data_IF_459282790087
#
_entry.id   IF_459282790087
#
_cell.length_a   1.000
_cell.length_b   1.000
_cell.length_c   1.000
_cell.angle_alpha   90.00
_cell.angle_beta   90.00
_cell.angle_gamma   90.00
#
_symmetry.space_group_name_H-M   'P 1'
#
loop_
_entity.id
_entity.type
_entity.pdbx_description
1 polymer ?
#
# COMPACT_ATOMS: atom_id res chain seq x y z
N UNK A 1 -18.89 -1.10 -5.38
CA UNK A 1 -17.69 -0.62 -4.65
C UNK A 1 -18.10 -1.42 -3.91
N UNK A 2 -17.25 -2.23 -3.30
CA UNK A 2 -17.38 -2.98 -1.52
C UNK A 2 -17.22 -1.91 -0.66
N UNK A 3 -18.00 -2.08 0.64
CA UNK A 3 -17.98 -1.13 1.49
C UNK A 3 -16.61 -1.40 2.44
N UNK A 4 -15.93 -0.04 3.45
CA UNK A 4 -15.21 -1.03 4.13
C UNK A 4 -15.39 -1.99 5.23
N UNK A 5 -16.97 -2.28 5.23
CA UNK A 5 -17.13 -3.04 6.13
C UNK A 5 -17.47 -4.59 5.78
N UNK A 6 -17.21 -4.52 4.30
CA UNK A 6 -16.93 -5.90 3.57
C UNK A 6 -15.59 -6.35 3.29
N UNK A 7 -14.57 -5.51 3.81
CA UNK A 7 -13.42 -5.95 3.69
C UNK A 7 -12.59 -6.99 5.08
N UNK A 8 -12.65 -8.42 4.33
CA UNK A 8 -12.47 -9.58 5.45
C UNK A 8 -10.56 -9.22 5.48
N UNK A 9 -10.46 -9.60 6.78
CA UNK A 9 -8.84 -9.75 7.14
C UNK A 9 -8.25 -9.99 6.19
N UNK A 10 -8.36 -11.41 5.89
CA UNK A 10 -7.63 -12.09 5.06
C UNK A 10 -7.81 -11.52 3.73
N UNK A 11 -8.86 -10.74 2.64
CA UNK A 11 -8.13 -9.72 1.80
C UNK A 11 -7.27 -8.91 1.93
N UNK A 12 -7.69 -8.03 3.23
CA UNK A 12 -6.59 -7.43 3.48
C UNK A 12 -5.13 -7.63 3.60
N UNK A 13 -4.78 -8.56 4.43
CA UNK A 13 -3.45 -10.00 4.34
C UNK A 13 -2.88 -10.49 3.08
N UNK A 14 -3.76 -10.56 2.34
CA UNK A 14 -3.28 -10.83 0.64
C UNK A 14 -3.08 -9.45 0.02
N UNK A 15 -3.78 -8.19 -0.37
CA UNK A 15 -3.33 -7.19 -0.30
C UNK A 15 -1.70 -6.87 0.00
N UNK A 16 -2.09 -6.63 1.41
CA UNK A 16 -0.67 -6.28 1.82
C UNK A 16 0.78 -7.29 1.67
N UNK A 17 0.45 -8.10 1.30
CA UNK A 17 1.52 -9.64 1.01
C UNK A 17 2.03 -9.16 -0.62
N UNK A 18 0.82 -8.88 -1.32
CA UNK A 18 1.08 -8.66 -2.78
C UNK A 18 1.94 -7.31 -2.52
N UNK A 19 1.77 -6.23 -2.12
CA UNK A 19 2.33 -4.80 -1.82
C UNK A 19 3.58 -5.09 -1.80
N UNK A 20 3.87 -6.09 -0.35
CA UNK A 20 5.55 -6.35 -0.29
C UNK A 20 6.22 -6.94 -1.39
N UNK A 21 5.73 -7.71 -1.65
CA UNK A 21 6.28 -8.57 -3.01
C UNK A 21 6.60 -7.51 -4.22
N UNK A 22 5.91 -6.81 -4.36
CA UNK A 22 5.74 -5.84 -5.66
C UNK A 22 6.92 -4.74 -5.35
N UNK A 23 6.91 -4.39 -3.76
CA UNK A 23 8.32 -3.27 -3.22
C UNK A 23 9.52 -4.22 -3.38
N UNK A 24 9.57 -5.35 -3.47
CA UNK A 24 11.01 -5.83 -3.40
C UNK A 24 11.12 -6.96 -4.70
N UNK A 25 10.04 -6.87 -5.64
CA UNK A 25 10.32 -7.71 -7.08
C UNK A 25 10.32 -6.69 -7.89
N UNK A 26 10.08 -5.46 -8.08
CA UNK A 26 9.49 -4.44 -8.72
C UNK A 26 9.37 -3.06 -8.32
N UNK A 27 10.69 -2.98 -7.58
CA UNK A 27 10.67 -1.11 -7.13
C UNK A 27 9.58 0.12 -7.62
N UNK A 28 10.48 -0.38 -9.04
CA UNK A 28 9.99 0.59 -9.80
C UNK A 28 8.41 0.97 -10.17
N UNK A 29 7.98 -0.60 -10.50
CA UNK A 29 6.54 -0.40 -10.46
C UNK A 29 5.82 0.28 -9.08
N UNK A 30 6.15 -0.68 -7.85
CA UNK A 30 5.64 -0.34 -6.78
C UNK A 30 5.36 1.65 -6.64
N UNK A 31 6.70 1.74 -6.81
CA UNK A 31 6.29 3.79 -6.88
C UNK A 31 5.50 4.41 -7.65
N UNK A 32 5.69 3.36 -9.04
CA UNK A 32 4.46 4.01 -9.89
C UNK A 32 2.91 3.83 -9.32
N UNK A 33 2.92 2.66 -8.97
CA UNK A 33 1.44 1.84 -8.64
C UNK A 33 0.92 2.97 -7.22
N UNK A 34 2.22 3.54 -6.68
CA UNK A 34 1.82 3.89 -5.05
C UNK A 34 1.65 5.92 -6.00
N UNK A 35 2.24 6.21 -6.75
CA UNK A 35 1.75 7.60 -7.39
C UNK A 35 0.52 7.70 -7.76
N UNK A 36 0.07 6.78 -8.34
CA UNK A 36 -1.12 7.07 -8.66
C UNK A 36 -2.17 6.90 -7.82
N UNK A 37 -2.08 5.50 -7.03
CA UNK A 37 -2.86 5.64 -5.75
C UNK A 37 -2.80 7.27 -4.72
N UNK A 38 -2.04 7.80 -5.10
CA UNK A 38 -1.14 9.09 -4.23
C UNK A 38 -2.03 10.44 -4.83
N UNK A 39 -2.63 9.96 -6.35
CA UNK A 39 -3.42 11.20 -7.48
C UNK A 39 -4.69 11.13 -6.66
N UNK A 40 -5.36 10.29 -6.38
CA UNK A 40 -6.19 9.87 -6.40
C UNK A 40 -6.57 9.86 -4.41
N UNK A 41 -6.02 9.35 -4.06
CA UNK A 41 -6.29 8.83 -2.50
C UNK A 41 -5.70 9.81 -1.60
N UNK A 42 -5.95 11.30 -1.40
CA UNK A 42 -5.73 12.36 -0.45
C UNK A 42 -4.94 11.71 0.87
N UNK A 43 -6.18 10.82 1.80
CA UNK A 43 -4.95 10.73 2.55
C UNK A 43 -3.73 9.44 2.50
N UNK A 44 -3.67 9.06 1.87
CA UNK A 44 -2.40 8.65 1.64
C UNK A 44 -1.34 9.49 1.27
N UNK A 45 -1.55 10.26 0.30
CA UNK A 45 -0.37 11.59 0.01
C UNK A 45 -0.12 11.81 1.17
N UNK A 46 -0.97 12.81 2.06
CA UNK A 46 -0.90 13.55 2.91
C UNK A 46 -0.07 12.62 3.95
N UNK A 47 -0.09 11.27 4.70
CA UNK A 47 0.90 10.77 5.04
C UNK A 47 1.94 10.05 4.37
N UNK A 48 2.29 10.13 3.45
CA UNK A 48 3.59 10.13 2.73
C UNK A 48 3.97 11.31 2.98
N UNK A 49 3.65 12.27 2.91
CA UNK A 49 4.49 13.77 3.52
C UNK A 49 4.80 13.66 4.76
N UNK A 50 4.15 13.31 5.57
CA UNK A 50 4.16 12.79 7.15
C UNK A 50 5.48 12.34 7.50
N UNK A 51 5.52 10.53 6.51
CA UNK A 51 6.65 10.27 6.90
C UNK A 51 7.75 10.82 6.10
N UNK A 52 7.71 11.74 5.17
CA UNK A 52 9.14 12.36 4.89
C UNK A 52 9.35 13.85 6.03
N UNK A 53 8.62 14.18 6.15
CA UNK A 53 8.86 14.95 7.46
C UNK A 53 9.40 14.03 8.99
N UNK A 54 8.78 13.09 9.09
CA UNK A 54 9.32 12.03 10.05
C UNK A 54 10.56 12.08 9.62
N UNK A 55 11.36 11.86 9.09
CA UNK A 55 12.38 11.27 7.99
C UNK A 55 13.51 12.47 8.35
N UNK A 56 12.97 13.65 7.88
CA UNK A 56 13.65 15.02 7.65
C UNK A 56 14.13 15.26 9.90
N UNK A 57 13.19 14.81 10.54
CA UNK A 57 13.71 15.33 11.82
C UNK A 57 13.91 13.67 12.60
N UNK A 58 14.89 13.36 11.76
CA UNK A 58 15.31 12.04 11.85
C UNK A 58 14.54 11.07 12.84
N UNK A 59 13.43 11.06 13.09
CA UNK A 59 12.64 9.90 14.02
C UNK A 59 12.68 8.57 13.85
N UNK A 60 12.82 8.44 15.01
CA UNK A 60 13.72 6.85 15.61
C UNK A 60 13.05 5.47 13.92
N UNK A 61 13.62 4.60 13.84
CA UNK A 61 13.82 3.35 13.34
C UNK A 61 12.63 3.26 13.94
N UNK A 62 11.87 3.02 15.12
CA UNK A 62 10.44 2.01 14.77
C UNK A 62 9.34 3.13 14.84
N UNK A 63 9.53 4.35 14.94
CA UNK A 63 8.16 4.93 14.38
C UNK A 63 8.57 5.24 12.94
N UNK A 64 9.66 5.06 12.13
CA UNK A 64 9.65 5.25 10.38
C UNK A 64 9.11 3.63 10.07
N UNK A 65 9.17 2.62 10.60
CA UNK A 65 8.85 1.33 10.42
C UNK A 65 7.17 1.04 11.11
N UNK A 66 6.64 1.86 11.81
CA UNK A 66 5.39 1.79 11.81
C UNK A 66 4.42 3.09 11.05
N UNK A 67 5.28 3.84 10.82
CA UNK A 67 4.63 4.79 9.49
C UNK A 67 4.80 3.96 8.47
N UNK A 68 5.93 3.31 8.05
CA UNK A 68 5.59 2.83 6.35
C UNK A 68 4.64 1.20 6.52
N UNK A 69 4.17 0.92 7.88
CA UNK A 69 2.98 -0.01 7.92
C UNK A 69 1.74 0.37 7.75
N UNK A 70 1.96 1.62 8.72
CA UNK A 70 0.56 2.11 8.50
C UNK A 70 -0.08 3.20 6.66
N UNK A 71 1.11 3.13 6.15
CA UNK A 71 0.46 3.63 4.84
C UNK A 71 0.65 2.22 4.16
N UNK A 72 0.91 1.25 3.86
CA UNK A 72 0.83 -0.37 3.58
C UNK A 72 -0.46 -0.44 3.60
N UNK A 73 -1.31 -0.52 5.08
CA UNK A 73 -3.03 -0.29 5.18
C UNK A 73 -3.65 0.44 4.59
N UNK A 74 -3.23 1.76 4.71
CA UNK A 74 -3.91 2.88 3.56
C UNK A 74 -4.21 2.57 2.26
N UNK A 75 -2.97 1.96 1.35
CA UNK A 75 -2.75 1.84 0.25
C UNK A 75 -3.69 0.27 0.04
N UNK A 76 -3.48 -0.83 0.73
CA UNK A 76 -4.20 -2.16 0.49
C UNK A 76 -5.73 -1.68 1.20
N UNK A 77 -6.68 -0.89 1.93
CA UNK A 77 -7.65 -0.48 2.18
C UNK A 77 -8.10 0.08 0.72
N UNK A 78 -7.54 0.84 0.09
CA UNK A 78 -7.78 2.02 -1.25
C UNK A 78 -7.92 0.65 -2.14
N UNK A 79 -7.14 -0.03 -2.31
CA UNK A 79 -6.96 -0.86 -3.46
C UNK A 79 -8.36 -1.94 -3.49
N UNK A 80 -8.89 -2.50 -2.33
CA UNK A 80 -10.11 -2.99 -2.14
C UNK A 80 -11.24 -2.41 -1.85
N UNK A 81 -11.22 -1.49 -1.71
CA UNK A 81 -12.24 -0.47 -1.66
C UNK A 81 -13.01 -0.01 -3.51
N UNK A 82 -11.75 0.47 -4.28
CA UNK A 82 -11.52 0.76 -5.50
C UNK A 82 -11.75 -0.59 -6.77
N UNK A 83 -11.49 -2.03 -5.98
CA UNK A 83 -11.21 -3.15 -6.94
C UNK A 83 -9.96 -2.91 -7.75
N UNK A 84 -8.78 -2.31 -7.47
CA UNK A 84 -7.65 -1.98 -8.33
C UNK A 84 -6.66 -3.82 -8.29
N UNK A 85 -6.08 -4.14 -9.27
CA UNK A 85 -5.37 -4.88 -9.38
C UNK A 85 -3.69 -4.58 -8.68
N UNK A 86 -3.17 -5.55 -8.28
CA UNK A 86 -1.71 -5.22 -7.97
C UNK A 86 -1.19 -5.90 -8.98
N UNK A 87 0.17 -4.74 -9.42
CA UNK A 87 0.47 -5.54 -10.62
C UNK A 87 1.97 -6.60 -10.68
N UNK A 88 1.50 -7.84 -10.26
CA UNK A 88 2.74 -8.69 -9.82
C UNK A 88 2.49 -9.63 -11.22
N UNK A 89 4.26 -9.43 -11.20
CA UNK A 89 4.54 -10.15 -12.56
C UNK A 89 4.12 -11.31 -12.15
N UNK A 90 3.67 -12.15 -12.91
CA UNK A 90 3.42 -13.68 -12.66
C UNK A 90 1.63 -14.10 -11.59
N UNK A 91 1.17 -12.85 -11.40
CA UNK A 91 -0.10 -13.30 -11.23
C UNK A 91 -1.07 -14.24 -11.97
N UNK A 92 -0.98 -14.39 -12.60
CA UNK A 92 -1.74 -15.87 -13.44
C UNK A 92 -1.44 -17.03 -12.35
N UNK A 93 -0.64 -17.44 -11.09
CA UNK A 93 -0.70 -18.39 -10.48
C UNK A 93 -1.43 -18.74 -9.30
N UNK A 94 -2.25 -17.46 -8.59
CA UNK A 94 -3.07 -17.46 -7.89
C UNK A 94 -4.58 -17.57 -7.57
N UNK A 95 -4.58 -18.20 -8.96
CA UNK A 95 -6.16 -18.87 -9.39
C UNK A 95 -5.61 -20.78 -9.76
N UNK A 96 -5.79 -21.10 -8.77
CA UNK A 96 -6.19 -22.59 -8.96
C UNK A 96 -6.77 -22.83 -7.45
#
# INVERSE_FOLDING_TARGET
>A
MPQLTDISLHALTRIMGALDRLYLQEPDIYEDFVREICAEFTLAREYMLVIQEMAAQNADRQAMAQADLTLRHLLALWVLTNDLTVPLAGADQIRQ
#
